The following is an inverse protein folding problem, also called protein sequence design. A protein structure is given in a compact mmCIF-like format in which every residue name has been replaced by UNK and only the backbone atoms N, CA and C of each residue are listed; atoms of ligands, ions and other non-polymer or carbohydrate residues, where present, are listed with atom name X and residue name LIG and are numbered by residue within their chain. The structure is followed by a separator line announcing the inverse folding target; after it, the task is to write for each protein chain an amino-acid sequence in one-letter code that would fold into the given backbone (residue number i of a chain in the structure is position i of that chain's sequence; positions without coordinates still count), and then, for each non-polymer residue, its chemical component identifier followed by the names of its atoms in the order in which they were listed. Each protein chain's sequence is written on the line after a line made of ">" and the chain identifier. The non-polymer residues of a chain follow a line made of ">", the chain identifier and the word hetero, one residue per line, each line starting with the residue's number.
data_IF_246146582462
#
_entry.id   IF_246146582462
#
_cell.length_a   1.000
_cell.length_b   1.000
_cell.length_c   1.000
_cell.angle_alpha   90.00
_cell.angle_beta   90.00
_cell.angle_gamma   90.00
#
_symmetry.space_group_name_H-M   'P 1'
#
loop_
_entity.id
_entity.type
_entity.pdbx_description
1 polymer ?
#
# COMPACT_ATOMS: atom_id res chain seq x y z
N UNK A 1 40.16 -2.80 10.59
CA UNK A 1 39.26 -1.72 10.66
C UNK A 1 38.85 -1.14 9.05
N UNK A 2 39.46 -1.68 8.42
CA UNK A 2 38.95 -1.47 6.52
C UNK A 2 37.48 -2.31 6.22
N UNK A 3 36.87 -3.33 6.67
CA UNK A 3 36.05 -3.65 6.06
C UNK A 3 34.68 -2.91 6.69
N UNK A 4 34.64 -2.06 8.02
CA UNK A 4 33.10 -1.41 8.39
C UNK A 4 33.28 -0.35 7.39
N UNK A 5 34.12 0.29 7.17
CA UNK A 5 33.92 1.68 5.74
C UNK A 5 33.19 0.85 4.35
N UNK A 6 33.69 0.10 4.42
CA UNK A 6 33.12 -0.73 2.76
C UNK A 6 31.51 -1.08 2.97
N UNK A 7 31.21 -1.93 4.20
CA UNK A 7 29.72 -2.40 4.03
C UNK A 7 28.64 -0.87 4.87
N UNK A 8 29.07 0.01 5.02
CA UNK A 8 28.80 1.15 5.18
C UNK A 8 28.23 2.05 4.19
N UNK A 9 29.54 2.44 3.41
CA UNK A 9 28.90 3.09 1.93
C UNK A 9 28.14 2.06 1.36
N UNK A 10 28.01 0.54 1.26
CA UNK A 10 27.08 -0.09 0.06
C UNK A 10 25.71 0.43 0.67
N UNK A 11 25.79 -0.07 2.34
CA UNK A 11 24.43 0.41 2.40
C UNK A 11 23.69 1.84 2.30
N UNK A 12 24.62 2.73 2.87
CA UNK A 12 24.49 4.15 1.75
C UNK A 12 24.26 4.23 0.68
N UNK A 13 24.89 3.80 -0.25
CA UNK A 13 24.42 3.64 -1.59
C UNK A 13 22.93 2.83 -2.47
N UNK A 14 22.79 1.55 -1.32
CA UNK A 14 21.55 1.41 -1.45
C UNK A 14 20.56 2.13 -1.30
N UNK A 15 20.54 2.36 -0.14
CA UNK A 15 19.28 3.46 0.52
C UNK A 15 19.46 4.72 -0.51
N UNK A 16 20.32 4.89 -0.56
CA UNK A 16 19.96 6.28 -2.17
C UNK A 16 18.86 5.46 -3.53
N UNK A 17 19.44 4.78 -3.53
CA UNK A 17 19.20 3.98 -4.87
C UNK A 17 17.50 3.94 -4.34
N UNK A 18 17.02 2.91 -3.49
CA UNK A 18 15.83 2.77 -2.86
C UNK A 18 15.13 3.96 -3.09
N UNK A 19 15.39 5.19 -2.18
CA UNK A 19 15.25 6.77 -1.60
C UNK A 19 14.35 7.36 -3.51
N UNK A 20 15.59 7.15 -4.41
CA UNK A 20 15.68 7.70 -5.79
C UNK A 20 14.02 7.00 -6.70
N UNK A 21 14.15 5.61 -6.26
CA UNK A 21 13.13 4.98 -7.06
C UNK A 21 11.78 5.55 -6.15
N UNK A 22 12.19 5.50 -4.86
CA UNK A 22 10.50 5.63 -4.95
C UNK A 22 10.11 7.16 -5.02
N UNK A 23 11.29 7.95 -4.77
CA UNK A 23 10.96 9.39 -5.14
C UNK A 23 10.67 9.34 -6.46
N UNK A 24 10.87 8.84 -7.67
CA UNK A 24 10.47 9.31 -9.18
C UNK A 24 8.85 8.14 -9.03
N UNK A 25 8.47 7.34 -8.81
CA UNK A 25 7.35 6.50 -8.33
C UNK A 25 6.10 7.58 -7.82
N UNK A 26 6.55 8.46 -6.71
CA UNK A 26 5.66 8.97 -6.02
C UNK A 26 5.48 10.05 -7.21
N UNK A 27 6.33 11.06 -7.51
CA UNK A 27 6.83 12.07 -8.76
C UNK A 27 5.73 12.19 -9.86
N UNK A 28 5.30 10.52 -10.54
CA UNK A 28 5.12 9.78 -11.78
C UNK A 28 3.92 9.47 -11.55
N UNK A 29 3.42 9.10 -10.20
CA UNK A 29 1.69 9.14 -9.66
C UNK A 29 1.25 10.44 -9.83
N UNK A 30 2.21 11.72 -9.20
CA UNK A 30 1.70 12.96 -8.88
C UNK A 30 1.05 13.78 -10.15
N UNK A 31 2.21 13.31 -10.93
CA UNK A 31 2.04 14.02 -12.54
C UNK A 31 0.73 13.53 -12.98
N UNK A 32 0.55 12.23 -12.65
CA UNK A 32 -0.70 11.65 -13.17
C UNK A 32 -1.76 12.21 -12.78
N UNK A 33 -1.92 12.31 -11.31
CA UNK A 33 -2.84 13.10 -10.30
C UNK A 33 -3.08 14.53 -11.04
N UNK A 34 -2.26 15.30 -11.56
CA UNK A 34 -2.37 16.55 -11.76
C UNK A 34 -2.95 16.18 -13.24
N UNK A 35 -2.39 15.64 -13.91
CA UNK A 35 -2.91 15.22 -15.17
C UNK A 35 -4.00 14.86 -15.44
N UNK A 36 -5.21 15.47 -15.99
CA UNK A 36 -6.30 14.42 -16.28
C UNK A 36 -5.86 13.56 -17.31
N UNK A 37 -5.56 14.29 -18.48
CA UNK A 37 -5.61 13.65 -19.77
C UNK A 37 -4.20 13.17 -19.79
N UNK A 38 -4.29 11.76 -20.66
CA UNK A 38 -2.91 11.12 -20.98
C UNK A 38 -2.14 11.75 -22.20
N UNK A 39 -2.23 12.43 -22.51
CA UNK A 39 -1.53 13.44 -24.10
C UNK A 39 -0.68 14.39 -23.00
N UNK A 40 -1.22 14.85 -22.49
CA UNK A 40 -0.87 15.51 -21.30
C UNK A 40 0.03 15.47 -20.28
N UNK A 41 -0.18 13.63 -19.37
CA UNK A 41 0.65 13.37 -19.01
C UNK A 41 1.79 12.66 -19.54
N UNK A 42 2.13 11.94 -20.97
CA UNK A 42 3.09 11.59 -21.70
C UNK A 42 3.89 12.55 -21.75
N UNK A 43 3.90 14.00 -21.97
CA UNK A 43 4.60 14.54 -22.65
C UNK A 43 5.35 15.52 -21.27
N UNK A 44 4.31 15.02 -19.99
CA UNK A 44 5.13 15.93 -18.74
C UNK A 44 6.14 14.64 -17.48
N UNK A 45 5.60 13.26 -18.28
CA UNK A 45 6.43 12.42 -17.82
C UNK A 45 7.83 12.19 -18.45
N UNK A 46 7.93 12.63 -19.60
CA UNK A 46 9.00 12.46 -20.45
C UNK A 46 9.82 13.10 -19.56
N UNK A 47 9.06 14.60 -19.88
CA UNK A 47 10.04 15.62 -19.30
C UNK A 47 10.51 15.53 -17.39
N UNK A 48 9.96 14.76 -17.08
CA UNK A 48 10.26 13.96 -15.73
C UNK A 48 11.24 13.25 -15.63
N UNK A 49 11.27 11.99 -16.62
CA UNK A 49 12.11 11.01 -16.82
C UNK A 49 13.65 11.86 -17.07
N UNK A 50 13.84 12.36 -17.89
CA UNK A 50 14.77 13.23 -18.75
C UNK A 50 15.36 13.75 -17.42
N UNK A 51 14.80 14.98 -16.49
CA UNK A 51 15.45 15.18 -14.97
C UNK A 51 16.20 14.16 -14.16
N UNK A 52 15.36 13.03 -14.33
CA UNK A 52 16.29 12.16 -13.51
C UNK A 52 17.88 11.63 -14.49
N UNK A 53 17.14 11.28 -15.50
CA UNK A 53 18.22 10.77 -16.56
C UNK A 53 19.35 11.55 -16.60
N UNK A 54 19.46 12.97 -16.54
CA UNK A 54 19.95 14.36 -16.44
C UNK A 54 21.42 13.91 -15.70
N UNK A 55 21.01 13.15 -14.48
CA UNK A 55 22.30 13.42 -13.38
C UNK A 55 21.93 11.57 -12.65
N UNK A 56 22.01 10.83 -13.68
CA UNK A 56 22.01 9.18 -13.20
C UNK A 56 23.60 9.07 -13.30
N UNK A 57 25.13 9.82 -13.89
CA UNK A 57 25.68 9.06 -13.43
C UNK A 57 26.53 10.12 -12.62
N UNK A 58 26.23 10.39 -11.97
CA UNK A 58 26.76 11.24 -10.23
C UNK A 58 27.15 10.46 -9.78
N UNK A 59 28.24 10.08 -9.50
CA UNK A 59 29.39 9.29 -8.39
C UNK A 59 29.23 9.69 -7.18
N UNK A 60 29.78 11.35 -7.32
CA UNK A 60 29.36 11.24 -5.25
C UNK A 60 28.73 11.32 -4.37
N UNK A 61 29.02 10.76 -3.21
CA UNK A 61 27.78 10.07 -2.53
C UNK A 61 26.88 11.72 -1.86
N UNK A 62 27.77 12.66 -1.10
CA UNK A 62 27.13 13.69 -0.78
C UNK A 62 26.63 14.68 -1.62
N UNK A 63 27.01 14.84 -3.16
CA UNK A 63 26.13 15.68 -4.02
C UNK A 63 24.88 14.68 -4.06
N UNK A 64 24.72 13.05 -4.37
CA UNK A 64 23.81 12.57 -4.47
C UNK A 64 22.70 12.87 -3.60
N UNK A 65 22.97 12.88 -1.93
CA UNK A 65 21.85 13.16 -1.01
C UNK A 65 21.79 14.52 -0.75
N UNK A 66 22.21 15.49 -1.90
CA UNK A 66 21.86 16.72 -1.52
C UNK A 66 20.99 16.70 -3.61
N UNK A 67 20.77 16.42 -4.15
CA UNK A 67 20.12 16.10 -5.34
C UNK A 67 18.90 15.72 -4.68
N UNK A 68 18.79 14.69 -4.30
CA UNK A 68 17.79 14.07 -3.47
C UNK A 68 16.95 14.48 -2.28
N UNK A 69 17.60 15.50 -1.66
CA UNK A 69 16.35 16.09 -0.80
C UNK A 69 16.27 17.08 -1.23
N UNK A 70 17.02 18.20 -2.61
CA UNK A 70 16.36 19.02 -3.52
C UNK A 70 15.24 18.46 -4.27
N UNK A 71 15.38 17.48 -4.99
CA UNK A 71 13.85 16.37 -5.21
C UNK A 71 12.58 16.64 -4.02
N UNK A 72 13.32 15.51 -3.44
CA UNK A 72 12.11 15.61 -1.85
C UNK A 72 11.45 17.29 -2.04
N UNK A 73 12.33 18.14 -1.71
CA UNK A 73 11.36 19.34 -1.43
C UNK A 73 10.91 19.82 -2.53
N UNK A 74 11.01 19.77 -3.82
CA UNK A 74 10.45 19.95 -4.98
C UNK A 74 9.02 19.04 -5.35
N UNK A 75 8.77 17.90 -4.69
CA UNK A 75 7.72 17.33 -4.55
C UNK A 75 6.57 17.62 -3.77
N UNK A 76 7.69 17.67 -2.17
CA UNK A 76 6.29 18.32 -1.01
C UNK A 76 6.03 19.39 -1.62
N UNK A 77 6.70 20.37 -2.63
CA UNK A 77 5.89 21.73 -2.89
C UNK A 77 5.07 21.11 -3.63
N UNK A 78 4.92 20.31 -4.65
CA UNK A 78 3.85 20.21 -6.00
C UNK A 78 2.66 19.27 -5.83
N UNK A 79 3.15 18.41 -4.12
CA UNK A 79 2.05 17.49 -4.29
C UNK A 79 0.70 18.27 -3.95
N UNK A 80 0.12 16.68 -4.85
CA UNK A 80 -1.14 16.71 -5.01
C UNK A 80 -2.27 16.80 -3.78
N UNK A 81 -3.15 17.84 -3.72
CA UNK A 81 -3.83 17.45 -2.21
C UNK A 81 -4.78 16.67 -2.05
N UNK A 82 -5.81 15.86 -3.36
CA UNK A 82 -6.42 15.03 -2.84
C UNK A 82 -5.81 13.88 -3.86
N UNK A 83 -4.37 12.91 -3.49
CA UNK A 83 -4.19 12.07 -4.92
C UNK A 83 -5.65 11.29 -5.25
N UNK A 84 -5.49 10.44 -6.60
CA UNK A 84 -6.10 9.23 -6.43
C UNK A 84 -5.71 7.87 -6.56
N UNK A 85 -6.46 7.11 -5.37
CA UNK A 85 -6.72 6.09 -4.62
C UNK A 85 -7.51 5.08 -5.05
N UNK A 86 -7.19 3.96 -5.43
CA UNK A 86 -8.18 2.81 -5.88
C UNK A 86 -9.25 2.60 -5.17
N UNK A 87 -10.62 2.48 -5.51
CA UNK A 87 -11.25 2.00 -4.09
C UNK A 87 -11.32 1.49 -3.53
N UNK A 88 -10.41 0.32 -3.54
CA UNK A 88 -10.12 -0.77 -2.44
C UNK A 88 -8.83 -0.88 -1.32
N UNK A 89 -8.06 0.18 -1.49
CA UNK A 89 -7.23 0.43 -0.85
C UNK A 89 -7.21 1.42 0.04
N UNK A 90 -6.37 1.29 1.14
CA UNK A 90 -6.62 1.90 2.57
C UNK A 90 -6.89 3.72 1.75
N UNK A 91 -7.58 4.30 2.00
CA UNK A 91 -8.49 5.39 1.92
C UNK A 91 -9.20 5.90 0.99
N UNK A 92 -9.72 4.46 0.08
CA UNK A 92 -10.23 4.74 -1.10
C UNK A 92 -11.95 4.48 -0.63
N UNK A 93 -12.62 4.79 -1.73
CA UNK A 93 -14.29 4.78 -1.37
C UNK A 93 -14.99 3.32 -1.00
N UNK A 94 -14.02 2.15 -0.84
CA UNK A 94 -14.79 1.13 -1.13
C UNK A 94 -13.85 0.14 0.12
N UNK A 95 -12.78 1.12 0.65
CA UNK A 95 -11.81 0.31 1.51
C UNK A 95 -13.28 -0.25 2.75
N UNK A 96 -12.66 -1.16 3.24
CA UNK A 96 -13.41 -1.93 4.25
C UNK A 96 -15.07 -1.92 4.07
N UNK A 97 -15.49 -1.73 3.25
CA UNK A 97 -16.78 -1.99 2.68
C UNK A 97 -17.48 -3.26 3.22
N UNK A 98 -16.95 -4.55 2.38
CA UNK A 98 -17.17 -5.60 3.08
C UNK A 98 -16.27 -6.39 3.43
N UNK A 99 -15.59 -6.40 4.92
CA UNK A 99 -14.31 -6.89 5.20
C UNK A 99 -14.96 -8.73 5.79
N UNK A 100 -14.18 -9.15 5.26
CA UNK A 100 -14.31 -10.93 5.72
C UNK A 100 -14.61 -11.12 7.51
N UNK A 101 -15.67 -11.53 7.71
CA UNK A 101 -16.04 -11.50 9.25
C UNK A 101 -14.98 -12.56 10.17
N UNK A 102 -14.83 -11.80 11.21
CA UNK A 102 -13.59 -12.73 11.55
C UNK A 102 -13.62 -13.87 12.37
N UNK A 103 -12.47 -14.70 12.46
CA UNK A 103 -12.13 -15.82 12.55
C UNK A 103 -12.81 -16.66 13.80
N UNK A 104 -14.11 -17.07 14.03
CA UNK A 104 -14.70 -17.48 15.74
C UNK A 104 -16.12 -17.16 15.36
N UNK A 105 -16.66 -16.50 14.60
CA UNK A 105 -18.15 -15.54 14.16
C UNK A 105 -19.14 -16.54 13.79
N UNK A 106 -18.59 -17.56 13.30
CA UNK A 106 -19.76 -18.44 12.36
C UNK A 106 -19.90 -19.84 12.98
N UNK A 107 -19.19 -19.90 14.22
CA UNK A 107 -20.10 -21.00 15.00
C UNK A 107 -20.83 -21.08 15.85
N UNK A 108 -21.45 -19.29 16.37
CA UNK A 108 -22.58 -19.34 17.25
C UNK A 108 -24.16 -19.53 16.50
N UNK A 109 -24.25 -19.45 15.34
CA UNK A 109 -25.42 -19.37 14.47
C UNK A 109 -25.72 -20.63 14.12
N UNK A 110 -24.92 -21.72 14.35
CA UNK A 110 -25.23 -22.92 13.94
C UNK A 110 -25.57 -24.19 15.04
N UNK A 111 -25.01 -23.39 16.38
CA UNK A 111 -25.64 -24.03 17.44
C UNK A 111 -26.96 -24.36 17.83
N UNK A 112 -27.79 -23.03 17.98
CA UNK A 112 -29.04 -22.85 17.84
C UNK A 112 -30.03 -23.60 16.90
N UNK A 113 -29.56 -24.00 16.25
CA UNK A 113 -30.66 -24.91 14.73
C UNK A 113 -30.29 -26.28 15.42
N UNK A 114 -29.12 -27.08 15.99
CA UNK A 114 -29.18 -28.03 16.10
C UNK A 114 -29.46 -28.48 17.76
N UNK A 115 -29.20 -27.90 18.65
CA UNK A 115 -29.89 -27.89 19.93
C UNK A 115 -31.42 -27.96 19.80
N UNK A 116 -32.12 -27.26 19.37
CA UNK A 116 -33.43 -27.31 19.30
C UNK A 116 -34.03 -28.57 18.72
N UNK A 117 -33.35 -28.99 17.51
CA UNK A 117 -33.71 -30.02 16.60
C UNK A 117 -33.50 -31.63 17.76
N UNK A 118 -32.48 -31.59 18.75
CA UNK A 118 -32.61 -32.63 19.30
C UNK A 118 -33.10 -32.60 20.78
N UNK A 119 -34.03 -31.36 21.45
CA UNK A 119 -34.28 -31.16 22.75
C UNK A 119 -35.95 -32.15 22.40
N UNK A 120 -36.40 -31.53 20.94
CA UNK A 120 -37.41 -32.05 20.61
C UNK A 120 -37.79 -33.38 20.09
N UNK A 121 -36.82 -34.14 19.87
CA UNK A 121 -36.79 -35.54 19.76
C UNK A 121 -36.23 -36.47 20.98
N UNK A 122 -35.93 -35.78 21.99
CA UNK A 122 -35.85 -36.53 23.41
C UNK A 122 -37.22 -36.53 24.43
N UNK A 123 -37.83 -35.63 24.54
CA UNK A 123 -38.72 -35.19 24.96
C UNK A 123 -40.42 -36.11 24.34
N UNK A 124 -39.85 -36.50 23.06
CA UNK A 124 -40.97 -36.90 22.06
C UNK A 124 -40.70 -38.12 22.41
N UNK A 125 -39.82 -38.98 23.42
CA UNK A 125 -39.75 -40.48 23.27
C UNK A 125 -40.08 -40.77 24.66
N UNK A 126 -40.02 -39.77 25.94
CA UNK A 126 -40.32 -40.09 26.71
C UNK A 126 -41.88 -40.41 27.23
N UNK A 127 -42.41 -39.47 26.32
CA UNK A 127 -43.86 -39.32 26.52
C UNK A 127 -44.74 -40.61 26.21
N UNK A 128 -43.94 -41.09 25.38
CA UNK A 128 -44.88 -42.82 24.69
C UNK A 128 -45.11 -44.03 25.23
N UNK A 129 -43.89 -44.04 26.71
CA UNK A 129 -44.09 -45.15 27.45
C UNK A 129 -44.75 -45.24 28.73
N UNK A 130 -45.90 -44.30 28.90
CA UNK A 130 -46.86 -43.84 29.83
C UNK A 130 -48.29 -43.88 28.90
N UNK A 131 -48.40 -44.94 28.36
CA UNK A 131 -50.05 -45.28 28.34
C UNK A 131 -50.01 -47.01 28.26
#
# INVERSE_FOLDING_TARGET
>A
MSGVSSAAYFARRAAQKERVRILYRRALKDTLNWAVHRHIFYRDASDLREKFNANQDVEDVDRIDKLIAHGESEYDKWRHPDPYIVPWAPGGSKFCRNPTPPAGVIFLLNTYHVTHFLIHKFLSSCVADAD
#
